data_IF_187978813406
#
_entry.id   IF_187978813406
#
_cell.length_a   1.000
_cell.length_b   1.000
_cell.length_c   1.000
_cell.angle_alpha   90.00
_cell.angle_beta   90.00
_cell.angle_gamma   90.00
#
_symmetry.space_group_name_H-M   'P 1'
#
loop_
_entity.id
_entity.type
_entity.pdbx_description
1 polymer ?
#
# COMPACT_ATOMS: atom_id res chain seq x y z
N UNK A 1 -3.27 -3.18 5.83
CA UNK A 1 -2.81 -2.35 4.23
C UNK A 1 -4.52 -3.21 3.29
N UNK A 2 -5.29 -2.31 2.99
CA UNK A 2 -6.14 -3.18 2.57
C UNK A 2 -7.50 -2.35 1.30
N UNK A 3 -6.94 -1.76 0.68
CA UNK A 3 -7.31 -1.02 -0.16
C UNK A 3 -6.52 -0.78 -1.91
N UNK A 4 -6.59 -0.90 -3.00
CA UNK A 4 -5.99 -0.91 -4.01
C UNK A 4 -5.87 0.81 -4.27
N UNK A 5 -4.77 1.54 -4.56
CA UNK A 5 -4.99 2.99 -5.18
C UNK A 5 -5.28 3.58 -6.32
N UNK A 6 -5.27 2.63 -7.34
CA UNK A 6 -5.73 2.66 -8.39
C UNK A 6 -4.57 3.18 -9.58
N UNK A 7 -3.23 3.07 -8.66
CA UNK A 7 -1.73 2.82 -9.54
C UNK A 7 -1.20 1.85 -9.00
N UNK A 8 0.24 1.55 -9.29
CA UNK A 8 1.02 0.74 -9.06
C UNK A 8 2.36 1.44 -8.34
N UNK A 9 3.12 0.84 -7.49
CA UNK A 9 3.98 1.23 -6.12
C UNK A 9 5.16 2.25 -7.71
N UNK A 10 5.54 1.67 -8.36
CA UNK A 10 6.64 2.32 -9.54
C UNK A 10 5.56 3.72 -9.65
N UNK A 11 4.60 3.63 -10.15
CA UNK A 11 4.03 4.64 -10.79
C UNK A 11 3.87 6.04 -9.67
N UNK A 12 3.56 5.82 -8.27
CA UNK A 12 3.61 6.53 -7.21
C UNK A 12 5.15 6.62 -6.31
N UNK A 13 6.10 6.37 -6.98
CA UNK A 13 7.07 6.21 -5.87
C UNK A 13 7.99 6.86 -6.91
N UNK A 14 8.89 8.02 -6.42
CA UNK A 14 9.83 9.36 -6.64
C UNK A 14 11.08 8.10 -6.78
N UNK A 15 11.56 7.94 -7.62
CA UNK A 15 13.22 7.38 -8.31
C UNK A 15 14.04 7.73 -7.44
N UNK A 16 14.41 8.68 -6.68
CA UNK A 16 15.00 9.16 -5.07
C UNK A 16 14.82 8.25 -3.96
N UNK A 17 13.89 7.68 -3.71
CA UNK A 17 13.43 6.68 -2.76
C UNK A 17 14.35 5.47 -2.71
N UNK A 18 14.19 4.97 -3.88
CA UNK A 18 14.92 3.55 -4.60
C UNK A 18 16.56 3.73 -3.97
N UNK A 19 16.73 4.79 -3.99
CA UNK A 19 18.45 4.98 -3.80
C UNK A 19 18.53 4.35 -2.52
N UNK A 20 17.59 4.47 -1.79
CA UNK A 20 17.90 4.26 0.01
C UNK A 20 16.75 2.97 0.34
N UNK A 21 15.67 2.76 -0.11
CA UNK A 21 14.96 1.41 -0.06
C UNK A 21 14.58 0.92 -1.72
N UNK A 22 15.84 0.09 -2.44
CA UNK A 22 15.61 -0.48 -3.39
C UNK A 22 14.32 -1.33 -3.59
N UNK A 23 13.77 -0.91 -4.88
CA UNK A 23 12.45 -2.33 -5.31
C UNK A 23 12.90 -3.59 -6.13
N UNK A 24 12.92 -4.95 -5.65
CA UNK A 24 13.06 -6.20 -6.10
C UNK A 24 12.34 -5.64 -7.56
N UNK A 25 13.49 -5.10 -8.80
CA UNK A 25 12.93 -5.34 -10.21
C UNK A 25 12.50 -6.37 -10.87
N UNK A 26 12.40 -7.81 -10.18
CA UNK A 26 11.38 -8.75 -10.32
C UNK A 26 10.18 -8.42 -10.10
N UNK A 27 9.41 -7.82 -9.29
CA UNK A 27 8.41 -6.79 -8.87
C UNK A 27 7.71 -6.24 -10.18
N UNK A 28 6.64 -6.93 -11.08
CA UNK A 28 5.93 -6.25 -12.27
C UNK A 28 5.45 -4.75 -12.01
N UNK A 29 5.75 -4.06 -12.75
CA UNK A 29 5.50 -2.58 -13.35
C UNK A 29 4.58 -2.13 -12.61
N UNK A 30 3.05 -2.65 -13.31
CA UNK A 30 1.95 -2.71 -13.26
C UNK A 30 1.39 -3.49 -11.31
N UNK A 31 2.66 -3.25 -10.13
CA UNK A 31 2.10 -4.12 -9.61
C UNK A 31 1.56 -3.04 -8.50
N UNK A 32 0.06 -3.65 -8.04
CA UNK A 32 -0.73 -2.60 -7.36
C UNK A 32 0.02 -2.01 -5.57
N UNK A 33 0.07 -0.56 -5.62
CA UNK A 33 0.33 -0.13 -4.47
C UNK A 33 -1.10 -0.53 -3.30
N UNK A 34 -0.90 -0.39 -2.60
CA UNK A 34 -1.65 -0.70 -0.91
C UNK A 34 -1.85 0.72 -0.79
N UNK A 35 -2.76 0.69 -0.44
CA UNK A 35 -3.21 2.25 1.26
C UNK A 35 -2.63 1.61 2.29
N UNK A 36 -2.00 2.76 2.57
CA UNK A 36 -1.29 2.85 4.09
C UNK A 36 -2.14 3.63 5.39
N UNK A 37 -3.24 4.38 4.47
CA UNK A 37 -4.10 4.61 5.86
C UNK A 37 -4.04 4.36 7.26
N UNK A 38 -4.60 2.77 7.05
CA UNK A 38 -4.61 1.82 8.52
C UNK A 38 -3.58 0.62 8.03
N UNK A 39 -2.86 0.25 9.07
CA UNK A 39 -1.76 -0.85 9.34
C UNK A 39 -2.19 -1.33 10.64
N UNK A 40 -2.47 -2.71 10.17
CA UNK A 40 -2.33 -3.90 11.68
C UNK A 40 -1.22 -3.99 12.02
N UNK A 41 -0.45 -3.52 13.14
CA UNK A 41 0.97 -4.63 12.88
C UNK A 41 1.25 -5.41 14.31
N UNK A 42 1.44 -6.66 14.22
CA UNK A 42 1.33 -7.63 15.12
C UNK A 42 2.87 -7.67 15.37
N UNK A 43 3.38 -7.88 16.61
CA UNK A 43 4.59 -7.83 17.34
C UNK A 43 5.68 -8.87 16.77
N UNK A 44 6.43 -8.77 16.09
CA UNK A 44 7.37 -9.98 16.01
C UNK A 44 8.60 -9.75 15.09
N UNK A 45 10.03 -10.25 15.07
CA UNK A 45 10.96 -9.61 14.40
C UNK A 45 10.85 -9.47 12.79
N UNK A 46 9.98 -10.05 12.14
CA UNK A 46 9.50 -9.44 10.86
C UNK A 46 9.64 -8.19 11.10
N UNK A 47 8.20 -7.51 11.54
CA UNK A 47 7.15 -6.69 11.79
C UNK A 47 8.81 -5.48 12.27
N UNK A 48 9.72 -5.91 13.63
CA UNK A 48 10.59 -5.19 13.85
C UNK A 48 11.08 -4.84 12.42
N UNK A 49 11.77 -5.64 12.23
CA UNK A 49 12.87 -5.06 10.97
C UNK A 49 12.07 -4.49 9.64
N UNK A 50 10.71 -4.41 9.27
CA UNK A 50 10.40 -3.48 8.76
C UNK A 50 10.27 -2.17 9.24
N UNK A 51 9.83 -2.23 10.50
CA UNK A 51 9.36 -0.60 11.12
C UNK A 51 11.27 0.21 11.46
N UNK A 52 12.05 -0.76 11.53
CA UNK A 52 13.49 -0.62 11.79
C UNK A 52 13.87 0.35 10.37
N UNK A 53 13.51 -0.11 9.51
CA UNK A 53 13.82 0.59 8.01
C UNK A 53 12.64 1.69 7.97
N UNK A 54 11.36 0.86 7.82
CA UNK A 54 10.32 2.59 7.90
C UNK A 54 11.01 3.77 8.83
N UNK A 55 11.32 3.56 9.99
CA UNK A 55 11.77 4.72 10.70
C UNK A 55 12.80 5.25 10.26
N UNK A 56 13.75 4.58 10.00
CA UNK A 56 15.20 5.07 9.34
C UNK A 56 14.79 6.19 7.90
N UNK A 57 13.93 5.86 7.27
CA UNK A 57 13.50 6.03 5.98
C UNK A 57 13.06 7.73 6.28
N UNK A 58 12.04 7.47 7.45
CA UNK A 58 11.08 8.59 7.77
C UNK A 58 12.04 9.65 8.27
N UNK A 59 13.01 9.24 9.20
CA UNK A 59 13.80 10.13 9.62
C UNK A 59 15.02 11.07 8.15
N UNK A 60 15.00 10.52 7.33
CA UNK A 60 16.18 10.94 6.28
C UNK A 60 15.01 11.45 5.11
N UNK A 61 15.06 12.93 5.08
CA UNK A 61 14.62 13.57 4.35
C UNK A 61 14.43 12.86 2.61
N UNK A 62 15.71 13.09 2.20
CA UNK A 62 15.83 12.12 0.87
C UNK A 62 15.11 11.09 1.07
N UNK A 63 15.07 10.15 1.41
CA UNK A 63 14.59 8.95 1.15
C UNK A 63 12.68 8.95 1.37
N UNK A 64 12.51 9.45 2.09
CA UNK A 64 10.84 9.89 2.71
C UNK A 64 10.15 10.89 1.66
N UNK A 65 10.77 12.00 1.77
CA UNK A 65 10.49 13.65 0.55
C UNK A 65 11.71 13.41 -0.44
N UNK A 66 11.95 12.50 -1.62
CA UNK A 66 13.27 13.02 -2.26
C UNK A 66 12.57 14.41 -3.37
N UNK A 67 13.99 15.06 -3.26
CA UNK A 67 13.72 16.45 -4.62
C UNK A 67 13.10 15.99 -5.54
N UNK A 68 11.66 16.91 -5.53
CA UNK A 68 10.80 16.96 -7.07
C UNK A 68 9.92 15.66 -6.33
N UNK A 69 9.66 15.43 -5.71
CA UNK A 69 8.55 14.60 -5.21
C UNK A 69 6.83 15.53 -5.19
N UNK A 70 6.15 14.95 -5.84
CA UNK A 70 4.58 15.58 -6.35
C UNK A 70 4.08 14.86 -5.40
N UNK A 71 2.88 14.99 -4.40
CA UNK A 71 1.70 14.32 -3.74
C UNK A 71 0.80 13.84 -4.57
N UNK A 72 0.45 14.70 -5.23
CA UNK A 72 -0.88 14.84 -6.20
C UNK A 72 -0.50 13.46 -7.38
N UNK A 73 -1.20 12.45 -7.36
CA UNK A 73 -1.30 11.27 -8.06
C UNK A 73 -2.37 11.09 -9.06
N UNK A 74 -1.83 11.26 -10.99
CA UNK A 74 -2.57 11.22 -11.31
C UNK A 74 -3.12 9.53 -11.27
N UNK A 75 -4.54 9.57 -11.90
CA UNK A 75 -4.73 7.52 -12.36
C UNK A 75 -3.75 7.30 -13.30
N UNK A 76 -3.15 6.08 -12.67
CA UNK A 76 -2.32 5.51 -13.51
C UNK A 76 -2.93 5.14 -15.16
N UNK A 77 -2.22 5.20 -16.37
CA UNK A 77 -1.99 4.96 -17.34
C UNK A 77 -1.19 4.07 -18.07
N UNK A 78 -1.31 3.27 -18.94
CA UNK A 78 -0.49 2.19 -19.19
C UNK A 78 0.93 2.80 -20.12
N UNK A 79 0.69 4.59 -20.38
CA UNK A 79 1.93 5.50 -21.61
C UNK A 79 2.52 6.28 -20.40
N UNK A 80 1.67 6.39 -18.94
CA UNK A 80 2.65 7.12 -18.01
C UNK A 80 4.17 6.85 -17.70
N UNK A 81 4.86 7.52 -17.16
CA UNK A 81 6.43 7.06 -17.05
C UNK A 81 6.15 6.39 -15.41
N UNK A 82 7.29 5.68 -14.88
CA UNK A 82 7.66 5.75 -13.54
C UNK A 82 7.85 7.11 -12.46
N UNK A 83 7.31 7.31 -11.29
CA UNK A 83 7.57 8.07 -10.63
C UNK A 83 6.95 9.39 -10.98
N UNK A 84 5.83 9.09 -11.37
CA UNK A 84 5.28 10.90 -11.59
C UNK A 84 4.22 11.11 -10.35
N UNK A 85 4.46 10.69 -9.53
CA UNK A 85 3.88 11.23 -8.17
C UNK A 85 4.83 10.09 -7.33
N UNK A 86 4.44 10.73 -6.01
CA UNK A 86 5.16 10.28 -4.63
C UNK A 86 4.31 9.93 -3.30
N UNK A 87 3.43 9.26 -2.90
CA UNK A 87 3.02 8.99 -2.20
C UNK A 87 4.08 8.29 -0.86
N UNK A 88 4.65 9.40 0.01
CA UNK A 88 5.18 8.84 1.13
C UNK A 88 5.81 7.61 1.83
N UNK A 89 4.22 7.48 2.31
CA UNK A 89 4.06 6.38 3.77
C UNK A 89 3.67 5.09 2.43
N UNK A 90 2.73 5.19 1.70
CA UNK A 90 2.40 4.04 1.02
C UNK A 90 3.75 3.32 0.05
N UNK A 91 4.63 4.39 -0.60
CA UNK A 91 5.55 3.94 -1.34
C UNK A 91 6.60 3.26 -0.12
N UNK A 92 6.96 3.54 0.90
CA UNK A 92 7.99 3.22 1.59
C UNK A 92 7.64 1.70 2.18
N UNK A 93 6.13 1.67 2.91
CA UNK A 93 5.69 0.32 3.21
C UNK A 93 5.58 -0.66 1.97
N UNK A 94 5.20 -0.11 0.90
CA UNK A 94 4.75 -1.10 -0.34
C UNK A 94 5.89 -1.77 -0.70
N UNK A 95 7.12 -1.15 -0.98
CA UNK A 95 8.53 -1.66 -1.37
C UNK A 95 8.82 -2.64 -0.23
N UNK A 96 8.73 -1.97 0.91
CA UNK A 96 9.20 -3.03 2.01
C UNK A 96 8.48 -4.27 1.75
N UNK A 97 7.37 -4.34 1.75
CA UNK A 97 6.61 -5.41 2.14
C UNK A 97 6.53 -5.91 0.64
N UNK A 98 6.51 -5.55 -0.75
CA UNK A 98 7.11 -6.83 -1.68
C UNK A 98 8.71 -7.00 -1.77
N UNK A 99 9.14 -6.51 -1.23
CA UNK A 99 10.86 -6.91 -1.14
C UNK A 99 10.91 -8.34 0.22
N UNK A 100 9.99 -8.01 0.99
CA UNK A 100 9.98 -9.12 1.78
C UNK A 100 9.12 -10.41 1.57
N UNK A 101 8.15 -10.32 0.56
CA UNK A 101 7.26 -11.50 0.14
C UNK A 101 8.16 -11.64 -1.17
N UNK A 102 8.67 -11.15 -1.94
CA UNK A 102 9.24 -11.87 -3.20
C UNK A 102 10.75 -12.56 -2.33
N UNK A 103 11.12 -12.16 -1.27
CA UNK A 103 12.38 -13.01 -0.43
C UNK A 103 11.90 -14.13 -0.23
N UNK A 104 10.47 -14.35 0.43
CA UNK A 104 9.92 -15.47 1.35
C UNK A 104 9.56 -16.61 -0.20
N UNK A 105 9.62 -16.19 -0.99
CA UNK A 105 9.41 -16.46 -2.89
C UNK A 105 10.70 -17.54 -2.89
N UNK A 106 11.46 -16.72 -3.13
CA UNK A 106 12.34 -17.05 -3.45
C UNK A 106 13.30 -17.85 -2.28
N UNK A 107 13.52 -18.25 -0.79
CA UNK A 107 13.33 -19.29 0.05
C UNK A 107 13.00 -20.41 0.07
N UNK A 108 11.82 -20.35 -1.20
CA UNK A 108 10.91 -21.63 -0.94
C UNK A 108 9.72 -21.69 -0.18
N UNK A 109 9.39 -20.34 0.50
CA UNK A 109 8.30 -20.49 1.56
C UNK A 109 7.15 -20.73 0.71
N UNK A 110 6.35 -21.58 1.15
CA UNK A 110 4.70 -21.51 1.14
C UNK A 110 3.95 -20.36 1.52
N UNK A 111 4.19 -19.42 0.65
CA UNK A 111 3.01 -18.32 1.37
C UNK A 111 2.69 -18.10 0.14
N UNK A 112 1.30 -17.41 0.76
CA UNK A 112 -0.34 -16.72 -0.35
C UNK A 112 0.41 -15.04 -0.21
N UNK A 113 1.29 -14.07 -0.57
CA UNK A 113 1.43 -12.93 -0.88
C UNK A 113 0.65 -12.12 -1.38
N UNK A 114 0.59 -11.11 -1.02
CA UNK A 114 -0.73 -10.15 -1.54
C UNK A 114 -0.61 -9.81 -2.81
N UNK A 115 0.72 -10.35 -3.17
CA UNK A 115 0.82 -10.32 -5.03
C UNK A 115 -0.06 -11.43 -5.80
N UNK A 116 -0.25 -12.40 -5.11
CA UNK A 116 -0.82 -13.98 -5.78
C UNK A 116 -2.19 -13.24 -6.11
N UNK A 117 -2.33 -13.60 -7.36
CA UNK A 117 -4.08 -14.05 -7.79
C UNK A 117 -5.03 -14.56 -6.78
N UNK A 118 -4.24 -15.78 -6.13
CA UNK A 118 -5.46 -16.59 -4.91
C UNK A 118 -5.21 -16.14 -3.54
N UNK A 119 -4.89 -14.75 -3.47
CA UNK A 119 -4.64 -13.89 -2.35
C UNK A 119 -6.16 -13.83 -1.64
N UNK A 120 -6.32 -14.03 -0.62
CA UNK A 120 -7.73 -13.29 -0.30
C UNK A 120 -8.47 -12.55 -0.36
N UNK A 121 -7.40 -11.19 -0.59
CA UNK A 121 -8.03 -9.91 -0.87
C UNK A 121 -8.46 -9.35 -2.63
N UNK A 122 -8.09 -10.48 -3.44
CA UNK A 122 -7.91 -10.73 -4.73
C UNK A 122 -9.97 -11.52 -4.92
N UNK A 123 -9.57 -12.54 -4.16
CA UNK A 123 -10.60 -13.49 -3.95
C UNK A 123 -11.80 -12.50 -4.22
N UNK A 124 -12.98 -12.34 -5.16
CA UNK A 124 -14.04 -11.42 -4.56
C UNK A 124 -14.76 -12.45 -3.48
N UNK A 125 -15.02 -12.24 -2.57
CA UNK A 125 -15.80 -12.28 -1.41
C UNK A 125 -16.52 -11.47 -1.19
N UNK A 126 -17.08 -11.15 -1.82
CA UNK A 126 -18.35 -10.02 -1.50
C UNK A 126 -19.13 -10.18 -0.11
N UNK A 127 -17.74 -9.89 0.19
CA UNK A 127 -18.09 -9.02 2.07
C UNK A 127 -19.03 -8.16 1.55
N UNK A 128 -20.49 -8.28 1.72
CA UNK A 128 -21.57 -7.27 1.79
C UNK A 128 -20.75 -6.41 2.95
N UNK A 129 -19.29 -5.50 3.22
CA UNK A 129 -19.57 -4.56 3.75
C UNK A 129 -20.78 -3.75 3.68
N UNK A 130 -21.95 -4.11 3.64
CA UNK A 130 -23.50 -2.59 4.04
C UNK A 130 -22.44 -1.47 4.57
N UNK A 131 -21.39 -0.65 4.00
CA UNK A 131 -21.14 0.60 4.42
C UNK A 131 -22.64 1.40 5.94
N UNK A 132 -22.40 1.28 6.98
CA UNK A 132 -23.53 1.92 7.61
C UNK A 132 -23.96 2.98 6.82
N UNK A 133 -24.08 3.28 5.42
CA UNK A 133 -25.24 4.01 4.79
C UNK A 133 -26.26 3.39 5.08
N UNK A 134 -26.65 3.49 6.14
CA UNK A 134 -28.17 4.51 6.83
C UNK A 134 -28.23 5.01 7.77
N UNK A 135 -27.61 5.48 8.37
CA UNK A 135 -28.28 6.09 10.55
C UNK A 135 -28.68 7.38 10.04
N UNK A 136 -29.25 7.42 8.73
CA UNK A 136 -30.63 8.29 8.22
C UNK A 136 -31.96 7.88 8.08
N UNK A 137 -31.54 6.40 7.76
CA UNK A 137 -32.92 6.24 7.21
C UNK A 137 -33.95 5.55 8.88
N UNK A 138 -33.16 5.53 9.92
CA UNK A 138 -33.50 5.23 11.03
C UNK A 138 -33.47 5.70 12.27
N UNK A 139 -33.63 8.02 11.75
CA UNK A 139 -33.55 8.85 12.89
C UNK A 139 -35.08 9.58 12.57
N UNK A 140 -35.31 8.92 11.05
CA UNK A 140 -37.12 9.28 11.10
C UNK A 140 -38.02 8.76 11.97
N UNK A 141 -37.73 7.49 12.53
CA UNK A 141 -38.70 6.71 12.92
C UNK A 141 -38.04 6.90 14.81
N UNK A 142 -37.77 7.80 15.36
CA UNK A 142 -37.16 7.87 16.69
C UNK A 142 -37.73 9.49 17.12
N UNK A 143 -38.79 10.04 16.36
CA UNK A 143 -39.26 11.24 16.73
C UNK A 143 -40.30 10.68 17.76
N UNK A 144 -40.80 11.26 18.67
CA UNK A 144 -41.72 11.16 20.11
C UNK A 144 -43.13 11.69 18.91
N UNK A 145 -43.98 11.11 19.46
CA UNK A 145 -45.40 11.43 18.60
C UNK A 145 -46.08 12.59 19.77
N UNK A 146 -46.04 13.71 19.71
CA UNK A 146 -46.86 14.59 20.15
C UNK A 146 -48.24 14.85 20.01
#
# INVERSE_FOLDING_TARGET
MSGSTGHSIRHATNEGMYKYIPLDMTIPRNHDMLEANMMLIHRSETTRKIIKWSVLCAITRDCIEPQGSILGCPREDDKMPEGVCHRQDQSLYNILLANLEQQWINEGRHVITHIMPNHPKNLKQRHQTRRMQTTSEKIDNCSPKI
#
